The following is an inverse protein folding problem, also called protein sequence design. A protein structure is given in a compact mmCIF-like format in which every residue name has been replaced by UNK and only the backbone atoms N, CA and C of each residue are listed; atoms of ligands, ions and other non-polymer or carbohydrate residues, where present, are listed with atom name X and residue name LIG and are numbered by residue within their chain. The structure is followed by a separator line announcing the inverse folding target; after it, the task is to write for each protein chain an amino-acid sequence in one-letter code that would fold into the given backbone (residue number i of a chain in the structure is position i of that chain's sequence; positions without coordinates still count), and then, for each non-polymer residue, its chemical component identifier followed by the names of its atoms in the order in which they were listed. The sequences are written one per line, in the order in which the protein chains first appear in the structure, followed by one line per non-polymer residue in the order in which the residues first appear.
data_IF_681405035273
#
_entry.id   IF_681405035273
#
_cell.length_a   1.000
_cell.length_b   1.000
_cell.length_c   1.000
_cell.angle_alpha   90.00
_cell.angle_beta   90.00
_cell.angle_gamma   90.00
#
_symmetry.space_group_name_H-M   'P 1'
#
loop_
_entity.id
_entity.type
_entity.pdbx_description
1 polymer ?
#
# COMPACT_ATOMS: atom_id res chain seq x y z
N UNK A 1 -4.23 14.55 -2.02
CA UNK A 1 -5.06 14.05 -1.20
C UNK A 1 -5.27 12.62 -1.03
N UNK A 2 -5.90 12.05 -0.05
CA UNK A 2 -5.99 11.00 -0.05
C UNK A 2 -7.34 10.48 -0.34
N UNK A 3 -7.66 10.14 -1.23
CA UNK A 3 -9.16 9.66 -1.50
C UNK A 3 -9.58 8.81 -1.59
N UNK A 4 -10.78 8.48 -0.75
CA UNK A 4 -11.21 6.91 -0.89
C UNK A 4 -11.61 6.50 -1.98
N UNK A 5 -12.10 4.64 -2.17
CA UNK A 5 -12.77 4.41 -3.41
C UNK A 5 -12.22 2.88 -3.19
N UNK A 6 -12.47 2.54 -4.50
CA UNK A 6 -12.66 0.81 -4.47
C UNK A 6 -11.30 0.68 -5.25
N UNK A 7 -10.67 -0.11 -4.41
CA UNK A 7 -9.28 -0.87 -5.12
C UNK A 7 -9.19 -1.75 -4.75
N UNK A 8 -7.97 -2.94 -5.97
CA UNK A 8 -7.62 -4.29 -5.64
C UNK A 8 -6.09 -3.66 -5.49
N UNK A 9 -5.65 -4.40 -3.96
CA UNK A 9 -4.68 -4.35 -3.27
C UNK A 9 -3.68 -5.52 -3.29
N UNK A 10 -2.33 -5.40 -3.09
CA UNK A 10 -1.75 -7.06 -3.07
C UNK A 10 -1.18 -6.13 -1.63
N UNK A 11 -0.87 -7.49 -0.81
CA UNK A 11 0.02 -7.22 0.59
C UNK A 11 1.20 -7.20 0.40
N UNK A 12 1.84 -6.40 0.99
CA UNK A 12 3.37 -6.96 0.81
C UNK A 12 4.24 -6.85 2.38
N UNK A 13 4.88 -8.03 2.24
CA UNK A 13 5.26 -8.66 3.43
C UNK A 13 6.76 -8.48 3.61
N UNK A 14 7.36 -8.42 4.74
CA UNK A 14 8.67 -8.19 4.53
C UNK A 14 9.61 -9.62 4.81
N UNK A 15 11.00 -9.45 3.66
CA UNK A 15 11.27 -10.46 3.17
C UNK A 15 12.31 -11.44 4.27
N UNK A 16 12.70 -10.72 5.28
CA UNK A 16 13.44 -11.80 6.80
C UNK A 16 12.31 -12.02 7.21
N UNK A 17 11.32 -11.73 8.07
CA UNK A 17 10.49 -12.05 8.96
C UNK A 17 8.76 -12.15 8.42
N UNK A 18 8.57 -12.14 7.01
CA UNK A 18 7.35 -12.56 6.81
C UNK A 18 6.06 -12.15 7.23
N UNK A 19 6.09 -11.06 7.72
CA UNK A 19 5.45 -10.27 8.62
C UNK A 19 4.60 -8.60 7.68
N UNK A 20 3.25 -8.88 7.82
CA UNK A 20 2.39 -7.84 6.61
C UNK A 20 3.27 -6.52 7.36
N UNK A 21 3.92 -5.69 6.43
CA UNK A 21 4.44 -4.36 6.26
C UNK A 21 3.52 -3.32 5.58
N UNK A 22 2.77 -3.42 5.03
CA UNK A 22 1.42 -2.97 3.86
C UNK A 22 1.40 -3.04 2.71
N UNK A 23 1.36 -2.23 1.80
CA UNK A 23 0.03 -3.01 0.40
C UNK A 23 0.50 -2.11 -0.67
N UNK A 24 0.05 -2.58 -1.90
CA UNK A 24 0.62 -1.99 -3.16
C UNK A 24 -0.97 -1.60 -3.75
N UNK A 25 -1.49 -0.59 -4.24
CA UNK A 25 -2.70 -0.81 -5.56
C UNK A 25 -2.30 -1.02 -6.54
N UNK A 26 -3.10 -2.37 -7.07
CA UNK A 26 -2.80 -3.40 -8.03
C UNK A 26 -3.76 -2.23 -9.10
N UNK A 27 -5.40 -2.29 -8.45
CA UNK A 27 -5.90 -1.53 -9.57
C UNK A 27 -6.76 -0.65 -9.12
N UNK A 28 -7.32 0.54 -9.73
CA UNK A 28 -8.35 1.55 -8.68
C UNK A 28 -9.03 1.44 -10.77
N UNK A 29 -10.69 1.50 -9.32
CA UNK A 29 -12.19 1.58 -10.41
C UNK A 29 -12.45 2.28 -11.00
N UNK A 30 -11.34 4.03 -10.41
CA UNK A 30 -12.05 5.09 -10.60
C UNK A 30 -10.82 5.24 -11.38
N UNK A 31 -11.19 6.12 -12.91
CA UNK A 31 -10.24 6.99 -13.55
C UNK A 31 -10.02 7.88 -12.74
N UNK A 32 -10.26 8.67 -11.86
CA UNK A 32 -9.58 9.98 -11.15
C UNK A 32 -8.26 9.28 -10.14
N UNK A 33 -8.68 8.08 -9.79
CA UNK A 33 -7.53 6.91 -8.84
C UNK A 33 -6.34 6.36 -9.44
N UNK A 34 -6.48 6.52 -10.93
CA UNK A 34 -5.50 5.44 -11.71
C UNK A 34 -3.96 5.76 -11.19
N UNK A 35 -3.86 7.16 -10.66
CA UNK A 35 -2.70 7.66 -10.45
C UNK A 35 -1.83 7.00 -8.87
N UNK A 36 -2.74 6.35 -8.38
CA UNK A 36 -1.97 5.35 -7.21
C UNK A 36 -1.80 3.73 -7.56
N UNK A 37 -2.21 3.20 -9.09
CA UNK A 37 -1.80 1.98 -9.27
C UNK A 37 -0.23 1.67 -8.97
N UNK A 38 0.29 0.64 -9.04
CA UNK A 38 2.02 0.62 -9.12
C UNK A 38 2.43 1.57 -7.61
N UNK A 39 1.59 2.18 -6.75
CA UNK A 39 2.34 2.61 -5.62
C UNK A 39 2.12 1.97 -4.76
N UNK A 40 2.79 2.29 -3.08
CA UNK A 40 3.16 1.81 -2.23
C UNK A 40 2.86 2.01 -1.10
N UNK A 41 1.73 1.05 0.43
CA UNK A 41 1.55 2.71 1.37
C UNK A 41 2.28 1.20 2.35
N UNK A 42 3.23 2.08 3.23
CA UNK A 42 4.18 0.98 4.59
C UNK A 42 3.66 2.03 5.96
N UNK A 43 2.95 0.91 6.76
CA UNK A 43 2.90 0.83 8.03
C UNK A 43 4.25 1.25 8.71
N UNK A 44 4.67 2.55 9.17
CA UNK A 44 5.90 2.91 9.74
C UNK A 44 5.77 2.44 11.20
N UNK A 45 4.53 1.86 11.77
CA UNK A 45 4.86 0.87 12.82
C UNK A 45 5.44 -0.22 13.08
N UNK A 46 5.88 -0.83 11.69
CA UNK A 46 6.22 -1.73 11.45
C UNK A 46 7.62 -1.69 10.41
N UNK A 47 8.09 -0.39 10.45
CA UNK A 47 9.74 -0.06 9.65
C UNK A 47 10.19 0.45 10.88
N UNK A 48 11.44 0.22 11.00
CA UNK A 48 12.56 0.87 11.31
C UNK A 48 12.85 2.27 11.46
N UNK A 49 11.91 3.02 11.27
CA UNK A 49 11.88 4.33 10.53
C UNK A 49 11.15 4.99 12.00
N UNK A 50 10.64 4.35 13.46
CA UNK A 50 9.81 5.42 14.73
C UNK A 50 10.92 5.74 15.12
N UNK A 51 11.01 7.07 15.48
CA UNK A 51 12.45 7.24 16.50
C UNK A 51 12.47 7.05 17.69
#
# INVERSE_FOLDING_TARGET
MLMTGLHVVLDLYCNTCWSPVGWKYKEAHEASEKYKEGKFILELAKTDQLP
#
